data_IF_900883761757
#
_entry.id   IF_900883761757
#
_cell.length_a   1.000
_cell.length_b   1.000
_cell.length_c   1.000
_cell.angle_alpha   90.00
_cell.angle_beta   90.00
_cell.angle_gamma   90.00
#
_symmetry.space_group_name_H-M   'P 1'
#
loop_
_entity.id
_entity.type
_entity.pdbx_description
1 polymer ?
#
# COMPACT_ATOMS: atom_id res chain seq x y z
N UNK A 1 -35.98 -23.13 8.58
CA UNK A 1 -35.80 -22.31 7.63
C UNK A 1 -35.12 -20.62 7.63
N UNK A 2 -36.19 -19.83 8.81
CA UNK A 2 -36.23 -18.22 8.27
C UNK A 2 -34.79 -17.57 8.49
N UNK A 3 -33.97 -18.39 9.26
CA UNK A 3 -32.56 -17.28 9.83
C UNK A 3 -31.69 -17.73 7.99
N UNK A 4 -32.08 -19.05 7.61
CA UNK A 4 -30.96 -18.86 6.01
C UNK A 4 -31.65 -18.70 4.70
N UNK A 5 -32.75 -18.18 5.08
CA UNK A 5 -33.49 -17.16 4.22
C UNK A 5 -32.90 -15.52 4.29
N UNK A 6 -32.70 -15.18 5.83
CA UNK A 6 -32.48 -13.34 5.92
C UNK A 6 -30.72 -13.43 5.99
N UNK A 7 -29.66 -14.40 6.05
CA UNK A 7 -28.47 -14.84 5.84
C UNK A 7 -27.96 -13.81 4.89
N UNK A 8 -26.76 -13.09 5.19
CA UNK A 8 -26.13 -12.19 4.12
C UNK A 8 -24.65 -12.40 3.48
N UNK A 9 -24.55 -13.70 4.51
CA UNK A 9 -23.03 -14.08 4.63
C UNK A 9 -23.39 -15.61 4.02
N UNK A 10 -21.81 -16.11 3.59
CA UNK A 10 -21.63 -17.49 3.31
C UNK A 10 -22.03 -18.59 4.43
N UNK A 11 -21.39 -18.00 5.94
CA UNK A 11 -21.52 -18.27 7.17
C UNK A 11 -22.45 -18.09 7.67
N UNK A 12 -23.74 -19.18 8.60
CA UNK A 12 -24.69 -18.57 9.25
C UNK A 12 -24.18 -17.94 10.44
N UNK A 13 -23.25 -18.96 10.97
CA UNK A 13 -22.25 -18.29 12.64
C UNK A 13 -22.13 -17.15 11.96
N UNK A 14 -21.59 -16.64 10.97
CA UNK A 14 -20.65 -15.42 10.92
C UNK A 14 -21.96 -14.06 11.04
N UNK A 15 -22.74 -14.11 9.87
CA UNK A 15 -23.88 -13.63 9.94
C UNK A 15 -24.58 -13.33 11.15
N UNK A 16 -24.82 -14.65 12.33
CA UNK A 16 -25.72 -14.51 13.34
C UNK A 16 -25.02 -13.15 14.02
N UNK A 17 -23.57 -14.02 14.55
CA UNK A 17 -22.94 -12.93 15.13
C UNK A 17 -22.34 -11.39 14.99
N UNK A 18 -22.77 -11.15 13.78
CA UNK A 18 -22.37 -9.33 13.19
C UNK A 18 -23.89 -8.91 13.32
N UNK A 19 -24.97 -9.25 13.49
CA UNK A 19 -26.17 -8.89 13.46
C UNK A 19 -26.56 -9.10 14.71
N UNK A 20 -25.87 -9.91 15.99
CA UNK A 20 -26.44 -10.04 16.98
C UNK A 20 -25.44 -8.89 18.43
N UNK A 21 -24.42 -8.61 17.17
CA UNK A 21 -23.46 -7.71 18.10
C UNK A 21 -23.42 -6.27 17.00
N UNK A 22 -24.27 -5.64 16.57
CA UNK A 22 -24.20 -5.07 15.68
C UNK A 22 -22.83 -4.37 15.19
N UNK A 23 -22.22 -5.58 14.50
CA UNK A 23 -20.97 -5.14 14.27
C UNK A 23 -21.22 -4.71 12.72
N UNK A 24 -20.47 -3.85 12.16
CA UNK A 24 -20.29 -3.53 10.55
C UNK A 24 -19.17 -4.57 10.07
N UNK A 25 -19.78 -4.90 8.75
CA UNK A 25 -19.03 -6.16 8.22
C UNK A 25 -17.62 -5.56 7.92
N UNK A 26 -16.53 -6.19 8.41
CA UNK A 26 -14.73 -6.58 8.34
C UNK A 26 -15.00 -5.95 6.84
N UNK A 27 -14.52 -4.67 6.22
CA UNK A 27 -14.04 -4.44 5.09
C UNK A 27 -12.93 -5.57 4.45
N UNK A 28 -13.09 -6.17 3.74
CA UNK A 28 -12.40 -7.82 2.99
C UNK A 28 -10.68 -6.75 2.45
N UNK A 29 -10.19 -6.71 2.87
CA UNK A 29 -8.88 -6.22 1.78
C UNK A 29 -9.02 -6.17 0.44
N UNK A 30 -9.02 -5.63 -0.54
CA UNK A 30 -9.13 -5.74 -2.28
C UNK A 30 -8.32 -6.90 -2.25
N UNK A 31 -8.34 -7.61 -3.50
CA UNK A 31 -7.74 -8.37 -4.32
C UNK A 31 -6.82 -7.69 -5.05
N UNK A 32 -5.36 -7.24 -4.58
CA UNK A 32 -4.77 -6.57 -5.42
C UNK A 32 -3.70 -7.98 -5.97
N UNK A 33 -3.03 -7.48 -7.46
CA UNK A 33 -2.49 -8.55 -8.13
C UNK A 33 -0.99 -8.79 -6.89
N UNK A 34 -0.48 -9.82 -6.75
CA UNK A 34 0.75 -9.88 -5.72
C UNK A 34 1.83 -9.71 -5.99
N UNK A 35 2.37 -9.41 -7.24
CA UNK A 35 3.40 -9.20 -8.23
C UNK A 35 3.36 -7.50 -8.05
N UNK A 36 2.35 -6.71 -8.03
CA UNK A 36 2.25 -5.30 -8.30
C UNK A 36 2.62 -5.13 -6.46
N UNK A 37 2.13 -5.93 -5.80
CA UNK A 37 2.48 -5.71 -4.30
C UNK A 37 3.83 -5.87 -3.70
N UNK A 38 4.21 -7.00 -4.38
CA UNK A 38 5.85 -7.35 -4.12
C UNK A 38 6.97 -5.84 -4.65
N UNK A 39 6.44 -5.86 -5.84
CA UNK A 39 6.89 -4.42 -6.53
C UNK A 39 6.77 -3.13 -5.92
N UNK A 40 5.82 -2.81 -5.27
CA UNK A 40 5.60 -1.79 -4.44
C UNK A 40 6.34 -2.02 -3.46
N UNK A 41 6.55 -3.19 -2.39
CA UNK A 41 7.28 -3.46 -0.86
C UNK A 41 8.85 -2.97 -1.69
N UNK A 42 9.65 -3.46 -2.84
CA UNK A 42 10.97 -3.44 -2.79
C UNK A 42 10.90 -1.47 -3.61
N UNK A 43 9.95 -0.71 -3.82
CA UNK A 43 10.54 0.38 -3.99
C UNK A 43 10.23 0.61 -2.66
N UNK A 44 9.23 0.38 -1.68
CA UNK A 44 9.42 1.48 -0.58
C UNK A 44 10.55 0.94 0.59
N UNK A 45 11.10 -0.23 0.52
CA UNK A 45 12.37 -0.66 0.86
C UNK A 45 13.62 0.40 0.60
N UNK A 46 13.82 0.26 -0.78
CA UNK A 46 14.64 0.64 -0.99
C UNK A 46 14.58 2.40 -1.11
N UNK A 47 13.39 2.72 -1.24
CA UNK A 47 13.42 4.68 0.24
C UNK A 47 13.59 4.24 0.97
N UNK A 48 13.70 3.60 1.99
CA UNK A 48 13.81 4.10 3.49
C UNK A 48 15.18 3.21 3.45
N UNK A 49 15.58 2.80 2.84
CA UNK A 49 17.40 2.36 3.06
C UNK A 49 17.92 3.86 2.71
N UNK A 50 17.73 4.63 1.67
CA UNK A 50 18.37 5.89 1.57
C UNK A 50 18.36 6.69 2.42
N UNK A 51 16.81 6.98 3.39
CA UNK A 51 16.47 7.78 4.01
C UNK A 51 17.05 7.35 5.48
N UNK A 52 17.75 6.17 5.88
CA UNK A 52 18.03 5.74 6.69
C UNK A 52 19.73 6.37 6.79
N UNK A 53 20.34 5.88 5.20
CA UNK A 53 21.33 6.39 5.34
C UNK A 53 21.87 8.18 5.17
N UNK A 54 21.19 9.01 4.69
CA UNK A 54 20.60 10.26 4.44
C UNK A 54 20.66 10.99 6.24
N UNK A 55 19.93 10.11 6.66
CA UNK A 55 19.78 10.56 8.24
C UNK A 55 20.83 10.17 9.58
N UNK A 56 21.47 9.08 8.63
CA UNK A 56 22.99 8.83 9.57
C UNK A 56 23.77 9.70 9.40
N UNK A 57 24.28 10.36 8.39
CA UNK A 57 25.17 11.24 7.87
C UNK A 57 25.51 12.64 8.29
N UNK A 58 26.23 13.81 8.76
CA UNK A 58 26.46 14.58 8.79
C UNK A 58 26.00 15.34 7.34
N UNK A 59 25.41 16.40 7.24
CA UNK A 59 25.06 17.11 5.56
C UNK A 59 26.14 17.19 5.11
N UNK A 60 26.57 16.51 3.67
CA UNK A 60 28.12 16.73 3.13
C UNK A 60 27.34 17.34 1.79
N UNK A 61 28.20 17.44 0.87
CA UNK A 61 28.26 17.49 -0.58
C UNK A 61 27.52 16.46 -0.96
N UNK A 62 27.87 14.99 -0.94
CA UNK A 62 27.41 13.92 -1.14
C UNK A 62 25.69 13.43 -1.04
N UNK A 63 25.00 14.25 0.04
CA UNK A 63 23.97 14.14 0.53
C UNK A 63 22.95 15.17 -0.31
N UNK A 64 23.79 16.78 -1.34
CA UNK A 64 23.15 17.29 -1.91
C UNK A 64 23.32 16.12 -3.17
N UNK A 65 24.22 15.70 -3.85
CA UNK A 65 23.91 15.17 -4.91
C UNK A 65 23.14 14.07 -5.30
N UNK A 66 23.07 13.53 -3.85
CA UNK A 66 21.75 12.23 -3.92
C UNK A 66 20.60 12.92 -3.76
N UNK A 67 20.24 14.17 -3.51
CA UNK A 67 18.90 15.00 -3.25
C UNK A 67 18.58 15.31 -4.76
N UNK A 68 19.56 16.00 -5.81
CA UNK A 68 20.04 16.31 -6.82
C UNK A 68 19.24 14.82 -7.66
N UNK A 69 19.86 13.74 -7.62
CA UNK A 69 19.69 12.26 -8.63
C UNK A 69 18.50 12.01 -7.76
N UNK A 70 17.76 12.37 -6.92
CA UNK A 70 16.68 11.89 -6.25
C UNK A 70 15.48 12.71 -7.28
N UNK A 71 15.00 13.70 -7.25
CA UNK A 71 14.55 14.57 -7.96
C UNK A 71 14.45 14.34 -9.56
N UNK A 72 15.74 13.85 -10.25
CA UNK A 72 15.76 13.76 -11.47
C UNK A 72 14.93 12.16 -11.94
N UNK A 73 15.46 11.43 -11.14
CA UNK A 73 14.27 10.58 -11.06
C UNK A 73 12.63 10.70 -11.28
N UNK A 74 12.41 11.37 -9.63
CA UNK A 74 11.21 11.97 -9.52
C UNK A 74 10.39 12.62 -11.34
N UNK A 75 11.03 13.06 -11.21
CA UNK A 75 11.00 14.16 -12.93
C UNK A 75 10.61 13.51 -13.81
N UNK A 76 11.64 11.89 -14.40
CA UNK A 76 11.89 10.98 -15.30
C UNK A 76 10.59 10.23 -14.94
N UNK A 77 9.99 9.67 -13.46
CA UNK A 77 8.91 9.48 -13.46
C UNK A 77 7.29 9.57 -13.79
N UNK A 78 7.60 11.17 -13.46
CA UNK A 78 6.41 12.23 -14.00
C UNK A 78 6.54 12.25 -15.37
N UNK A 79 7.16 12.37 -16.07
CA UNK A 79 7.60 12.41 -17.46
C UNK A 79 6.64 11.55 -18.19
N UNK A 80 7.26 9.82 -17.76
CA UNK A 80 6.76 8.95 -18.06
C UNK A 80 5.30 8.45 -18.23
N UNK A 81 4.67 9.30 -16.93
CA UNK A 81 3.61 8.96 -16.15
C UNK A 81 3.02 9.62 -17.00
N UNK A 82 3.34 10.87 -17.20
CA UNK A 82 2.25 11.80 -18.67
C UNK A 82 2.18 11.25 -19.86
N UNK A 83 3.17 10.34 -20.25
CA UNK A 83 3.29 9.79 -22.09
C UNK A 83 2.55 8.69 -21.94
N UNK A 84 2.30 8.16 -20.73
CA UNK A 84 1.57 6.51 -20.50
C UNK A 84 0.16 6.94 -20.36
N UNK A 85 -0.89 7.79 -20.58
CA UNK A 85 -1.90 8.88 -20.21
C UNK A 85 -2.32 9.81 -21.22
#
# INVERSE_FOLDING_TARGET
>A
QALLERKTKARLAEWVREVALEQQPKRQPKVIDPALLFELNRIGVNLNQIARQCNSQKPSIDLVSVLATLREIEKNLKKLRELSL
#
